data_IF_547028772281
#
_entry.id   IF_547028772281
#
_cell.length_a   1.000
_cell.length_b   1.000
_cell.length_c   1.000
_cell.angle_alpha   90.00
_cell.angle_beta   90.00
_cell.angle_gamma   90.00
#
_symmetry.space_group_name_H-M   'P 1'
#
loop_
_entity.id
_entity.type
_entity.pdbx_description
1 polymer ?
#
# COMPACT_ATOMS: atom_id res chain seq x y z
N UNK A 1 -19.99 -12.21 -11.55
CA UNK A 1 -18.53 -11.83 -11.78
C UNK A 1 -17.72 -11.99 -9.89
N UNK A 2 -16.78 -12.69 -10.20
CA UNK A 2 -16.50 -12.97 -8.54
C UNK A 2 -15.27 -11.78 -8.63
N UNK A 3 -15.00 -10.94 -8.13
CA UNK A 3 -14.58 -9.46 -7.82
C UNK A 3 -13.33 -10.31 -6.77
N UNK A 4 -12.11 -10.82 -7.53
CA UNK A 4 -11.24 -11.18 -6.08
C UNK A 4 -11.15 -9.99 -5.64
N UNK A 5 -11.09 -9.64 -4.34
CA UNK A 5 -11.13 -8.66 -3.43
C UNK A 5 -9.47 -8.61 -2.76
N UNK A 6 -9.17 -7.38 -3.25
CA UNK A 6 -7.16 -7.59 -2.82
C UNK A 6 -7.32 -7.33 -1.43
N UNK A 7 -6.54 -8.10 -0.60
CA UNK A 7 -6.69 -8.66 0.74
C UNK A 7 -5.49 -6.92 1.32
N UNK A 8 -5.72 -6.03 2.26
CA UNK A 8 -5.75 -5.51 3.17
C UNK A 8 -4.11 -6.04 3.76
N UNK A 9 -3.77 -7.29 4.23
CA UNK A 9 -3.02 -7.72 5.17
C UNK A 9 -2.01 -7.99 4.02
N UNK A 10 -2.40 -8.41 3.20
CA UNK A 10 -1.41 -9.30 2.10
C UNK A 10 -0.75 -7.77 1.63
N UNK A 11 -1.16 -6.62 1.07
CA UNK A 11 -0.62 -5.74 0.50
C UNK A 11 0.08 -4.38 1.92
N UNK A 12 -0.15 -4.93 2.81
CA UNK A 12 0.31 -4.45 4.17
C UNK A 12 1.68 -5.22 4.59
N UNK A 13 1.62 -6.29 4.07
CA UNK A 13 2.79 -7.27 5.03
C UNK A 13 3.48 -6.62 3.08
N UNK A 14 3.36 -6.56 1.76
CA UNK A 14 4.52 -6.32 1.10
C UNK A 14 4.77 -4.70 1.14
N UNK A 15 4.43 -3.93 1.69
CA UNK A 15 4.57 -2.56 1.84
C UNK A 15 5.98 -2.76 3.28
N UNK A 16 5.38 -3.04 3.90
CA UNK A 16 6.37 -3.41 5.13
C UNK A 16 7.45 -3.79 4.51
N UNK A 17 7.71 -5.26 4.14
CA UNK A 17 8.88 -5.73 3.34
C UNK A 17 9.61 -4.44 2.43
N UNK A 18 9.13 -3.81 1.59
CA UNK A 18 9.69 -3.22 0.52
C UNK A 18 10.37 -1.51 1.36
N UNK A 19 9.52 -1.35 2.45
CA UNK A 19 10.20 -0.31 3.38
C UNK A 19 11.56 -0.91 3.89
N UNK A 20 12.03 -2.27 4.02
CA UNK A 20 13.24 -2.54 4.53
C UNK A 20 14.46 -2.03 3.45
N UNK A 21 14.00 -1.77 2.16
CA UNK A 21 15.15 -1.47 1.49
C UNK A 21 15.00 0.16 0.58
N UNK A 22 13.89 0.67 1.45
CA UNK A 22 13.57 1.81 0.66
C UNK A 22 12.61 2.90 1.25
N UNK A 23 12.51 3.96 0.70
CA UNK A 23 11.84 5.05 1.50
C UNK A 23 9.99 5.24 1.45
N UNK A 24 9.65 5.51 2.38
CA UNK A 24 8.09 5.25 2.27
C UNK A 24 7.68 6.22 1.42
N UNK A 25 8.08 7.55 1.26
CA UNK A 25 7.88 8.83 1.21
C UNK A 25 8.03 8.94 -0.34
N UNK A 26 8.48 7.88 -1.45
CA UNK A 26 9.10 7.87 -2.97
C UNK A 26 7.44 6.96 -3.22
N UNK A 27 6.99 6.40 -2.33
CA UNK A 27 6.00 5.11 -3.04
C UNK A 27 4.56 6.48 -2.62
N UNK A 28 4.72 6.70 -1.77
CA UNK A 28 3.36 7.82 -1.37
C UNK A 28 3.32 8.77 -2.23
N UNK A 29 4.80 9.52 -2.80
CA UNK A 29 4.54 10.56 -4.07
C UNK A 29 4.29 9.78 -5.49
N UNK A 30 4.59 8.27 -5.48
CA UNK A 30 4.45 8.08 -7.17
C UNK A 30 3.40 7.92 -6.97
N UNK A 31 2.27 7.03 -5.71
CA UNK A 31 0.87 6.39 -5.95
C UNK A 31 0.04 7.59 -5.60
N UNK A 32 0.55 8.65 -5.45
CA UNK A 32 -0.38 10.30 -4.95
C UNK A 32 -1.42 9.60 -3.69
N UNK A 33 -0.94 8.81 -2.73
CA UNK A 33 -1.35 8.91 -1.37
C UNK A 33 -0.79 9.71 -0.38
N UNK A 34 -1.15 10.79 0.52
CA UNK A 34 -0.19 11.09 1.24
C UNK A 34 0.47 10.03 2.27
N UNK A 35 1.62 10.40 2.28
CA UNK A 35 2.13 9.80 3.64
C UNK A 35 1.80 9.02 5.01
N UNK A 36 1.19 10.50 5.26
CA UNK A 36 0.60 9.81 6.61
C UNK A 36 -0.57 8.78 6.61
N UNK A 37 -1.27 8.64 5.50
CA UNK A 37 -2.10 7.72 5.03
C UNK A 37 -1.36 6.28 4.92
N UNK A 38 -0.26 5.87 4.07
CA UNK A 38 0.55 4.86 4.24
C UNK A 38 0.74 4.43 5.37
N UNK A 39 1.63 5.39 6.33
CA UNK A 39 1.67 5.04 7.87
C UNK A 39 0.86 4.43 8.60
N UNK A 40 -0.11 5.42 8.86
CA UNK A 40 -1.41 4.73 9.47
C UNK A 40 -1.97 3.43 8.63
N UNK A 41 -1.64 3.13 7.42
CA UNK A 41 -2.05 1.32 7.31
C UNK A 41 -1.17 0.40 7.68
N UNK A 42 0.20 0.87 7.44
CA UNK A 42 0.94 -0.08 7.26
C UNK A 42 1.19 -0.24 9.24
N UNK A 43 0.97 0.39 9.92
CA UNK A 43 0.46 0.42 11.28
C UNK A 43 -0.73 -0.29 11.73
N UNK A 44 -1.49 -0.50 10.83
CA UNK A 44 -3.02 -1.52 11.34
C UNK A 44 -3.92 0.12 11.73
N UNK A 45 -3.45 0.98 11.91
CA UNK A 45 -4.22 1.94 12.22
C UNK A 45 -5.69 2.53 11.18
N UNK A 46 -5.56 1.80 9.99
CA UNK A 46 -6.63 2.05 9.24
C UNK A 46 -6.31 1.16 8.13
N UNK A 47 -7.56 0.45 7.03
CA UNK A 47 -7.65 0.25 6.00
C UNK A 47 -7.40 1.11 4.76
N UNK A 48 -7.24 0.98 4.09
CA UNK A 48 -7.27 2.25 2.46
C UNK A 48 -8.33 1.44 1.77
N UNK A 49 -8.91 2.87 0.92
CA UNK A 49 -10.06 2.47 0.31
C UNK A 49 -9.52 1.72 -0.98
N UNK A 50 -10.48 1.05 -1.97
CA UNK A 50 -10.22 -0.36 -2.71
C UNK A 50 -9.44 0.28 -3.96
N UNK A 51 -9.54 1.77 -4.38
CA UNK A 51 -8.89 2.03 -5.44
C UNK A 51 -7.28 2.37 -4.83
N UNK A 52 -6.82 2.87 -3.70
CA UNK A 52 -5.85 3.56 -2.69
C UNK A 52 -5.29 1.96 -2.76
N UNK A 53 -6.05 1.05 -2.33
CA UNK A 53 -5.71 -0.55 -2.24
C UNK A 53 -4.45 -1.33 -3.55
N UNK A 54 -5.28 -0.83 -4.77
CA UNK A 54 -5.01 -1.46 -5.86
C UNK A 54 -3.82 -0.12 -6.02
N UNK A 55 -3.47 0.85 -6.27
CA UNK A 55 -2.67 1.89 -6.52
C UNK A 55 -1.15 1.09 -5.58
N UNK A 56 -1.44 0.92 -4.53
CA UNK A 56 -0.55 0.73 -3.75
C UNK A 56 0.38 -0.84 -3.96
N UNK A 57 -0.92 -1.76 -4.24
CA UNK A 57 -0.43 -3.15 -4.40
C UNK A 57 0.07 -3.34 -5.82
N UNK A 58 -0.02 -2.59 -7.13
CA UNK A 58 0.23 -2.26 -8.23
C UNK A 58 1.53 -1.70 -8.16
N UNK A 59 2.42 -0.66 -7.51
CA UNK A 59 3.29 -0.37 -7.51
C UNK A 59 4.49 -1.33 -6.57
N UNK A 60 3.96 -1.53 -5.72
CA UNK A 60 4.83 -3.01 -5.04
C UNK A 60 5.08 -4.24 -5.86
N UNK A 61 4.31 -4.68 -6.87
CA UNK A 61 4.48 -6.08 -7.67
C UNK A 61 5.43 -5.05 -8.92
N UNK A 62 5.86 -4.08 -9.21
CA UNK A 62 6.58 -3.89 -10.49
C UNK A 62 7.74 -3.14 -9.81
N UNK A 63 7.50 -3.10 -8.34
CA UNK A 63 9.32 -2.22 -7.77
C UNK A 63 10.02 -2.89 -7.28
#
# INVERSE_FOLDING_TARGET
MVTNKLSQEEVRQKLIRKLEEGKQQYIAKQIGIPKQILSNFKTGKRELWDSSLEALNNYLDNH
#
